data_IF_099133058883
#
_entry.id   IF_099133058883
#
_cell.length_a   1.000
_cell.length_b   1.000
_cell.length_c   1.000
_cell.angle_alpha   90.00
_cell.angle_beta   90.00
_cell.angle_gamma   90.00
#
_symmetry.space_group_name_H-M   'P 1'
#
loop_
_entity.id
_entity.type
_entity.pdbx_description
1 polymer ?
#
# COMPACT_ATOMS: atom_id res chain seq x y z
N UNK A 1 3.66 17.21 5.22
CA UNK A 1 2.74 16.57 5.37
C UNK A 1 3.60 15.22 4.66
N UNK A 2 3.62 14.34 4.42
CA UNK A 2 4.43 13.14 3.76
C UNK A 2 3.30 12.40 2.66
N UNK A 3 3.32 12.98 1.18
CA UNK A 3 2.69 12.06 0.28
C UNK A 3 3.23 11.18 -0.17
N UNK A 4 2.69 9.75 -0.24
CA UNK A 4 2.85 8.67 -0.74
C UNK A 4 1.91 8.08 -1.44
N UNK A 5 2.04 7.77 -3.09
CA UNK A 5 1.41 6.92 -3.83
C UNK A 5 2.09 5.43 -3.68
N UNK A 6 0.95 5.04 -4.17
CA UNK A 6 1.01 2.97 -3.73
C UNK A 6 0.57 2.71 -4.95
N UNK A 7 1.46 1.78 -5.69
CA UNK A 7 0.48 1.35 -7.03
C UNK A 7 0.60 -0.21 -6.97
N UNK A 8 -0.80 -0.89 -7.00
CA UNK A 8 -1.19 -2.15 -6.42
C UNK A 8 -1.87 -2.88 -7.92
N UNK A 9 -1.38 -4.09 -8.10
CA UNK A 9 -2.35 -4.46 -9.33
C UNK A 9 -2.56 -6.25 -8.47
N UNK A 10 -3.81 -6.35 -8.12
CA UNK A 10 -4.31 -7.23 -7.84
C UNK A 10 -5.96 -7.94 -8.58
N UNK A 11 -5.82 -9.29 -8.36
CA UNK A 11 -7.03 -9.92 -9.14
C UNK A 11 -7.98 -10.47 -8.10
N UNK A 12 -9.36 -10.55 -7.97
CA UNK A 12 -9.84 -11.62 -7.77
C UNK A 12 -9.59 -13.44 -7.65
N UNK A 13 -9.89 -14.09 -6.72
CA UNK A 13 -9.84 -15.25 -6.63
C UNK A 13 -11.04 -15.85 -7.58
N UNK A 14 -10.37 -16.71 -8.63
CA UNK A 14 -11.76 -16.98 -9.61
C UNK A 14 -12.31 -18.26 -8.78
N UNK A 15 -12.01 -19.01 -7.81
CA UNK A 15 -12.99 -20.06 -7.23
C UNK A 15 -13.73 -19.09 -5.95
N UNK A 16 -13.38 -18.14 -5.81
CA UNK A 16 -14.25 -17.24 -4.20
C UNK A 16 -15.06 -16.04 -5.25
N UNK A 17 -15.26 -15.68 -6.86
CA UNK A 17 -15.82 -14.81 -7.37
C UNK A 17 -17.22 -14.88 -6.83
N UNK A 18 -17.89 -15.88 -6.62
CA UNK A 18 -19.26 -15.55 -6.26
C UNK A 18 -19.57 -14.71 -4.86
N UNK A 19 -18.84 -15.54 -3.80
CA UNK A 19 -18.53 -14.86 -2.90
C UNK A 19 -17.98 -14.01 -2.86
N UNK A 20 -17.28 -12.78 -3.23
CA UNK A 20 -16.36 -12.04 -3.74
C UNK A 20 -17.70 -10.84 -3.92
N UNK A 21 -18.69 -11.25 -5.57
CA UNK A 21 -19.29 -10.47 -5.45
C UNK A 21 -20.65 -10.84 -4.48
N UNK A 22 -20.74 -11.55 -4.03
CA UNK A 22 -21.91 -11.38 -3.29
C UNK A 22 -21.82 -10.69 -1.72
N UNK A 23 -20.52 -10.34 -0.77
CA UNK A 23 -20.28 -10.26 -0.07
C UNK A 23 -19.45 -8.00 -0.12
N UNK A 24 -18.88 -7.82 -0.89
CA UNK A 24 -18.43 -6.68 -1.67
C UNK A 24 -18.97 -6.00 -3.08
N UNK A 25 -20.05 -6.26 -3.84
CA UNK A 25 -20.71 -5.82 -4.83
C UNK A 25 -19.62 -5.88 -6.10
N UNK A 26 -20.31 -5.25 -7.30
CA UNK A 26 -19.54 -5.10 -8.23
C UNK A 26 -18.17 -4.18 -8.09
N UNK A 27 -18.09 -2.95 -6.87
CA UNK A 27 -16.89 -1.83 -7.13
C UNK A 27 -15.94 -2.74 -5.75
N UNK A 28 -15.79 -3.65 -5.69
CA UNK A 28 -15.05 -4.48 -4.80
C UNK A 28 -13.58 -3.92 -4.82
N UNK A 29 -13.07 -3.89 -6.13
CA UNK A 29 -11.79 -3.32 -6.11
C UNK A 29 -11.80 -2.20 -5.74
N UNK A 30 -12.47 -1.13 -6.11
CA UNK A 30 -12.41 0.64 -5.22
C UNK A 30 -12.91 0.55 -4.29
N UNK A 31 -13.21 -0.39 -3.46
CA UNK A 31 -13.33 -0.04 -1.79
C UNK A 31 -12.76 -1.08 -0.99
N UNK A 32 -12.15 -2.37 -1.87
CA UNK A 32 -10.96 -3.06 -0.64
C UNK A 32 -9.61 -2.74 -0.87
N UNK A 33 -9.24 -2.19 -2.18
CA UNK A 33 -8.16 -1.54 -2.48
C UNK A 33 -7.34 -0.17 -1.35
N UNK A 34 -8.03 0.72 -1.43
CA UNK A 34 -7.78 1.87 -0.74
C UNK A 34 -8.04 1.59 0.69
N UNK A 35 -8.97 0.77 1.01
CA UNK A 35 -9.36 0.10 3.04
C UNK A 35 -7.64 -0.73 2.77
N UNK A 36 -7.10 -1.48 2.13
CA UNK A 36 -5.87 -2.36 3.04
C UNK A 36 -4.88 -1.83 2.29
N UNK A 37 -4.77 -0.83 1.36
CA UNK A 37 -3.78 -0.03 1.04
C UNK A 37 -3.42 1.02 2.37
N UNK A 38 -4.47 1.99 2.86
CA UNK A 38 -4.42 2.84 4.04
C UNK A 38 -3.89 2.19 5.30
N UNK A 39 -4.89 0.91 5.24
CA UNK A 39 -4.27 0.47 6.29
C UNK A 39 -2.48 -0.39 6.61
N UNK A 40 -2.29 -0.60 5.68
CA UNK A 40 -0.83 -1.32 5.68
C UNK A 40 -0.04 0.15 5.57
N UNK A 41 -0.62 0.86 4.64
CA UNK A 41 0.62 2.25 4.63
C UNK A 41 0.51 3.05 6.48
N UNK A 42 -0.38 2.99 6.57
CA UNK A 42 0.18 3.83 8.18
C UNK A 42 0.75 2.61 9.23
N UNK A 43 0.84 1.13 9.09
CA UNK A 43 1.02 0.68 9.70
C UNK A 43 2.77 0.22 9.27
N UNK A 44 2.77 0.46 8.22
CA UNK A 44 4.94 0.45 8.10
C UNK A 44 5.03 2.22 8.03
N UNK A 45 4.27 3.51 7.90
CA UNK A 45 4.52 4.47 7.87
C UNK A 45 5.11 4.62 9.82
N UNK A 46 4.36 3.92 10.38
CA UNK A 46 4.73 4.34 12.11
C UNK A 46 5.60 3.42 12.49
N UNK A 47 6.28 2.36 11.49
CA UNK A 47 7.12 1.57 12.28
C UNK A 47 8.86 2.39 11.28
N UNK A 48 8.35 3.64 10.24
CA UNK A 48 9.72 4.00 9.98
C UNK A 48 9.69 5.68 10.11
N UNK A 49 10.79 6.22 10.38
CA UNK A 49 11.20 7.95 10.37
C UNK A 49 11.30 8.06 8.74
N UNK A 50 11.01 9.09 8.88
CA UNK A 50 10.83 10.34 7.05
C UNK A 50 12.52 9.58 6.34
N UNK A 51 13.74 9.93 7.43
CA UNK A 51 14.74 9.77 6.88
C UNK A 51 15.15 7.85 5.95
N UNK A 52 14.24 7.61 7.03
CA UNK A 52 14.23 5.92 6.69
C UNK A 52 13.43 5.20 5.02
N UNK A 53 12.37 6.25 4.96
CA UNK A 53 11.66 5.68 4.49
C UNK A 53 12.20 6.00 2.70
N UNK A 54 12.72 7.02 3.13
CA UNK A 54 14.20 7.28 1.58
C UNK A 54 15.03 6.32 1.01
N UNK A 55 15.73 6.28 2.52
CA UNK A 55 17.32 5.28 2.78
C UNK A 55 16.62 3.27 2.45
N UNK A 56 15.85 3.37 2.95
CA UNK A 56 15.30 1.76 2.82
C UNK A 56 14.24 1.51 2.13
N UNK A 57 13.77 2.38 1.48
CA UNK A 57 12.82 2.05 0.05
C UNK A 57 12.73 1.28 -0.95
N UNK A 58 13.21 -0.17 -0.97
CA UNK A 58 13.45 -1.65 -0.85
C UNK A 58 12.86 -2.42 0.08
N UNK A 59 13.18 -1.80 1.36
CA UNK A 59 12.70 -2.26 2.43
C UNK A 59 11.46 -2.88 2.78
N UNK A 60 10.75 -1.11 2.97
CA UNK A 60 9.34 -0.17 2.94
C UNK A 60 8.72 -1.45 2.00
N UNK A 61 9.22 -1.09 0.32
CA UNK A 61 8.05 -1.58 -0.42
C UNK A 61 7.69 -3.27 -0.35
N UNK A 62 8.91 -3.74 0.38
CA UNK A 62 8.96 -5.20 0.91
C UNK A 62 8.03 -5.67 1.91
N UNK A 63 7.88 -4.45 3.08
CA UNK A 63 6.83 -5.03 4.29
C UNK A 63 5.58 -4.64 3.52
N UNK A 64 5.46 -3.76 2.70
CA UNK A 64 4.27 -3.14 2.48
C UNK A 64 3.71 -4.32 1.52
N UNK A 65 4.40 -4.77 0.68
CA UNK A 65 3.96 -6.14 -0.42
C UNK A 65 3.16 -7.16 0.22
N UNK A 66 3.90 -7.26 1.58
CA UNK A 66 3.79 -8.68 2.39
C UNK A 66 2.12 -8.08 3.34
N UNK A 67 2.27 -7.16 3.58
CA UNK A 67 1.20 -6.64 4.42
C UNK A 67 0.32 -6.69 3.72
N UNK A 68 0.10 -6.16 2.47
CA UNK A 68 -1.16 -6.14 1.51
C UNK A 68 -1.43 -7.72 0.96
N UNK A 69 -0.72 -8.52 0.45
CA UNK A 69 -0.66 -9.98 0.55
C UNK A 69 -1.13 -10.60 1.64
N UNK A 70 -0.95 -10.48 2.61
CA UNK A 70 -1.73 -10.56 3.72
C UNK A 70 -3.34 -10.31 4.13
N UNK A 71 -3.22 -9.07 4.26
CA UNK A 71 -4.54 -8.47 3.63
C UNK A 71 -5.66 -8.98 3.03
N UNK A 72 -5.36 -9.03 1.49
CA UNK A 72 -6.07 -9.30 0.66
C UNK A 72 -6.40 -10.94 0.27
N UNK A 73 -5.52 -11.47 1.20
CA UNK A 73 -6.36 -12.84 1.42
C UNK A 73 -7.72 -12.88 1.97
N UNK A 74 -7.97 -12.09 3.08
CA UNK A 74 -9.12 -12.32 4.04
C UNK A 74 -10.21 -11.59 3.32
N UNK A 75 -10.16 -10.98 2.26
CA UNK A 75 -10.69 -10.53 1.03
C UNK A 75 -11.32 -11.46 -0.32
N UNK A 76 -9.95 -12.70 -0.25
CA UNK A 76 -9.99 -13.60 -1.31
C UNK A 76 -9.43 -12.66 -2.60
N UNK A 77 -8.48 -11.94 -2.80
CA UNK A 77 -8.05 -11.33 -3.69
C UNK A 77 -6.45 -11.93 -3.76
N UNK A 78 -5.93 -11.97 -5.03
CA UNK A 78 -4.50 -12.14 -5.15
C UNK A 78 -3.82 -11.37 -5.62
N UNK A 79 -2.96 -10.65 -4.78
CA UNK A 79 -1.95 -9.60 -5.53
C UNK A 79 -0.96 -9.93 -6.32
N UNK A 80 -0.93 -9.71 -7.88
CA UNK A 80 0.00 -9.99 -8.52
C UNK A 80 1.36 -8.90 -8.37
N UNK A 81 1.09 -7.91 -7.83
CA UNK A 81 2.39 -6.41 -8.11
C UNK A 81 1.70 -5.75 -7.08
N UNK A 82 2.54 -5.21 -6.27
CA UNK A 82 2.55 -3.82 -5.06
C UNK A 82 4.26 -3.12 -5.25
N UNK A 83 4.02 -1.77 -5.83
CA UNK A 83 4.97 -0.69 -5.76
C UNK A 83 4.39 0.41 -5.15
N UNK A 84 5.37 0.88 -4.42
CA UNK A 84 5.77 2.66 -3.68
C UNK A 84 6.77 3.32 -5.10
N UNK A 85 5.47 4.32 -5.67
CA UNK A 85 5.95 5.36 -6.80
C UNK A 85 6.90 6.14 -5.96
N UNK A 86 6.22 7.06 -5.51
CA UNK A 86 6.28 8.50 -4.79
C UNK A 86 6.27 8.89 -3.83
N UNK A 87 7.15 9.54 -3.34
CA UNK A 87 7.28 9.74 -1.82
C UNK A 87 7.81 11.32 -1.97
N UNK A 88 6.39 12.44 -1.76
CA UNK A 88 7.35 13.49 -1.40
C UNK A 88 7.19 14.22 -0.59
N UNK A 89 7.90 14.47 0.20
CA UNK A 89 8.13 15.35 1.55
C UNK A 89 7.33 16.60 0.92
N UNK A 90 6.78 17.25 1.81
CA UNK A 90 6.15 18.73 1.75
C UNK A 90 7.89 19.66 1.50
N UNK A 91 7.87 20.51 0.95
CA UNK A 91 8.50 21.47 0.64
C UNK A 91 9.51 22.09 1.96
N UNK A 92 8.69 22.33 3.31
CA UNK A 92 9.79 22.27 4.18
C UNK A 92 10.83 21.20 4.56
N UNK A 93 10.44 19.83 4.51
CA UNK A 93 11.37 18.86 4.67
C UNK A 93 12.10 18.69 3.92
N UNK A 94 11.82 18.62 2.32
CA UNK A 94 13.29 18.88 1.36
C UNK A 94 14.37 19.77 1.94
N UNK A 95 14.14 20.78 2.07
CA UNK A 95 14.84 22.15 2.23
C UNK A 95 15.71 21.79 3.35
N UNK A 96 15.35 20.86 4.53
CA UNK A 96 16.23 20.43 5.63
C UNK A 96 16.60 19.48 5.81
N UNK A 97 16.47 18.31 4.25
CA UNK A 97 17.42 17.09 4.01
C UNK A 97 18.57 17.79 2.82
N UNK A 98 18.33 18.77 2.43
CA UNK A 98 19.11 19.11 1.30
C UNK A 98 20.15 20.07 2.39
N UNK A 99 20.19 20.61 3.52
CA UNK A 99 20.98 21.45 4.27
C UNK A 99 21.82 20.69 4.86
N UNK A 100 21.92 19.67 5.19
CA UNK A 100 23.04 18.54 6.08
C UNK A 100 23.92 17.66 5.28
#
# INVERSE_FOLDING_TARGET
MVNLTLRVLSRPEFSQLPRIFQTLGLEYDDKVLPSIGNEVLKAVVVQFNADQLLTKCPSVSALVRQGLVRRAKDFNFVLDDAAIMHLLYGAEFSKAVEQK
#
